data_IF_257574047836
#
_entry.id   IF_257574047836
#
_cell.length_a   1.000
_cell.length_b   1.000
_cell.length_c   1.000
_cell.angle_alpha   90.00
_cell.angle_beta   90.00
_cell.angle_gamma   90.00
#
_symmetry.space_group_name_H-M   'P 1'
#
loop_
_entity.id
_entity.type
_entity.pdbx_description
1 polymer ?
#
# COMPACT_ATOMS: atom_id res chain seq x y z
N UNK A 1 -5.14 -20.28 16.13
CA UNK A 1 -4.90 -19.76 14.51
C UNK A 1 -4.55 -19.15 14.13
N UNK A 2 -3.65 -19.01 12.45
CA UNK A 2 -2.78 -18.31 12.47
C UNK A 2 -3.87 -17.11 11.11
N UNK A 3 -3.65 -16.18 11.10
CA UNK A 3 -4.47 -15.24 10.29
C UNK A 3 -4.21 -15.54 8.85
N UNK A 4 -4.68 -15.46 7.70
CA UNK A 4 -4.62 -15.43 6.56
C UNK A 4 -5.12 -14.40 5.89
N UNK A 5 -4.14 -14.05 4.48
CA UNK A 5 -3.84 -13.34 3.69
C UNK A 5 -4.54 -13.99 2.63
N UNK A 6 -5.43 -13.53 2.02
CA UNK A 6 -6.42 -14.42 1.08
C UNK A 6 -6.24 -14.00 -0.40
N UNK A 7 -5.89 -12.91 -0.34
CA UNK A 7 -6.02 -11.93 -1.63
C UNK A 7 -5.10 -10.69 -1.26
N UNK A 8 -3.97 -10.37 -2.43
CA UNK A 8 -4.06 -9.00 -2.94
C UNK A 8 -4.09 -8.24 -4.04
N UNK A 9 -4.92 -7.42 -4.06
CA UNK A 9 -5.32 -6.46 -5.27
C UNK A 9 -4.60 -4.88 -4.91
N UNK A 10 -3.78 -4.89 -6.53
CA UNK A 10 -3.00 -3.23 -6.60
C UNK A 10 -2.43 -3.44 -7.93
N UNK A 11 -1.90 -2.24 -8.94
CA UNK A 11 -1.67 -1.63 -9.92
C UNK A 11 -0.38 -2.85 -9.76
N UNK A 12 -0.44 -3.46 -11.29
CA UNK A 12 0.80 -3.83 -11.39
C UNK A 12 1.54 -3.00 -12.10
N UNK A 13 1.41 -1.94 -12.88
CA UNK A 13 2.26 -0.97 -13.55
C UNK A 13 1.54 0.82 -13.17
N UNK A 14 2.08 1.50 -12.89
CA UNK A 14 2.24 2.76 -11.61
C UNK A 14 2.77 4.26 -12.68
N UNK A 15 2.07 4.67 -13.73
CA UNK A 15 2.49 6.08 -14.45
C UNK A 15 2.71 6.99 -13.61
N UNK A 16 3.95 7.02 -13.15
CA UNK A 16 4.32 8.64 -12.21
C UNK A 16 3.97 9.98 -13.00
N UNK A 17 3.01 10.67 -12.38
CA UNK A 17 2.98 11.94 -13.35
C UNK A 17 4.37 12.67 -13.30
N UNK A 18 4.26 13.62 -14.69
CA UNK A 18 5.35 14.59 -15.09
C UNK A 18 5.51 15.81 -14.52
N UNK A 19 3.97 16.02 -14.16
CA UNK A 19 4.37 17.28 -13.50
C UNK A 19 3.90 17.28 -11.82
N UNK A 20 3.53 17.89 -11.11
CA UNK A 20 3.93 17.76 -9.31
C UNK A 20 2.68 17.94 -8.74
N UNK A 21 1.63 17.13 -9.70
CA UNK A 21 0.28 16.35 -9.16
C UNK A 21 0.47 15.31 -8.37
N UNK A 22 -0.48 14.94 -7.62
CA UNK A 22 0.00 13.66 -7.09
C UNK A 22 -1.16 12.87 -7.58
N UNK A 23 -1.14 11.32 -7.54
CA UNK A 23 -2.00 10.44 -7.68
C UNK A 23 -2.18 9.38 -7.06
N UNK A 24 -3.59 8.39 -6.77
CA UNK A 24 -3.90 7.74 -5.35
C UNK A 24 -4.01 6.60 -6.01
N UNK A 25 -3.03 5.61 -6.05
CA UNK A 25 -3.26 3.85 -6.16
C UNK A 25 -4.42 3.17 -4.91
N UNK A 26 -5.17 2.88 -5.35
CA UNK A 26 -6.30 1.70 -4.25
C UNK A 26 -5.57 0.44 -4.24
N UNK A 27 -4.87 0.12 -3.08
CA UNK A 27 -4.25 -1.22 -2.84
C UNK A 27 -5.46 -1.84 -1.66
N UNK A 28 -5.52 -3.06 -1.99
CA UNK A 28 -6.64 -3.30 -1.10
C UNK A 28 -5.78 -5.48 -0.87
N UNK A 29 -6.16 -5.63 0.15
CA UNK A 29 -6.08 -7.32 0.20
C UNK A 29 -6.95 -7.54 1.89
N UNK A 30 -7.12 -8.77 1.26
CA UNK A 30 -8.76 -9.63 1.84
C UNK A 30 -7.86 -10.16 2.68
N UNK A 31 -8.04 -10.21 4.44
CA UNK A 31 -7.76 -11.24 5.10
C UNK A 31 -8.65 -11.92 5.55
N UNK A 32 -8.50 -13.11 6.70
CA UNK A 32 -9.06 -14.04 7.14
C UNK A 32 -8.77 -14.53 8.63
N UNK A 33 -9.50 -15.10 9.83
CA UNK A 33 -9.16 -15.35 10.97
C UNK A 33 -10.02 -16.34 11.26
N UNK A 34 -9.87 -17.29 11.62
CA UNK A 34 -10.90 -18.30 12.36
C UNK A 34 -11.17 -17.75 13.65
N UNK A 35 -10.67 -17.08 14.44
CA UNK A 35 -11.37 -16.31 15.52
C UNK A 35 -12.27 -15.25 15.07
N UNK A 36 -12.21 -14.92 14.07
CA UNK A 36 -13.07 -13.66 13.74
C UNK A 36 -12.18 -12.50 13.05
N UNK A 37 -12.84 -11.56 12.30
CA UNK A 37 -11.68 -10.26 12.09
C UNK A 37 -11.73 -9.56 13.30
N UNK A 38 -11.98 -9.40 14.73
CA UNK A 38 -11.40 -8.87 15.57
C UNK A 38 -10.29 -9.24 16.15
N UNK A 39 -10.06 -10.67 16.06
CA UNK A 39 -8.66 -11.14 16.25
C UNK A 39 -7.07 -10.58 15.03
N UNK A 40 -7.75 -9.98 13.98
CA UNK A 40 -7.02 -9.33 13.12
C UNK A 40 -6.05 -7.95 13.87
N UNK A 41 -4.89 -7.65 14.18
CA UNK A 41 -4.35 -6.52 14.99
C UNK A 41 -4.53 -5.86 13.56
N UNK A 42 -3.70 -5.88 12.41
CA UNK A 42 -2.52 -5.44 11.44
C UNK A 42 -2.90 -6.29 10.12
N UNK A 43 -2.99 -5.41 9.24
CA UNK A 43 -3.02 -5.71 7.71
C UNK A 43 -2.04 -5.02 6.95
N UNK A 44 -1.06 -5.12 6.43
CA UNK A 44 -0.32 -4.26 5.86
C UNK A 44 1.23 -4.61 4.89
N UNK A 45 1.76 -3.70 4.26
CA UNK A 45 2.97 -4.23 3.22
C UNK A 45 4.05 -3.28 3.69
N UNK A 46 5.46 -3.67 3.49
CA UNK A 46 6.72 -3.28 3.12
C UNK A 46 6.92 -2.96 1.85
N UNK A 47 7.48 -1.99 1.59
CA UNK A 47 8.09 -1.58 -0.16
C UNK A 47 9.35 -1.73 -0.41
N UNK A 48 9.67 -3.17 -0.89
CA UNK A 48 11.09 -3.02 -1.34
C UNK A 48 12.06 -2.58 -2.84
N UNK A 49 12.16 -1.40 -2.53
CA UNK A 49 12.98 -1.28 -4.11
C UNK A 49 13.91 -2.26 -5.03
N UNK A 50 13.96 -2.78 -5.68
CA UNK A 50 14.48 -4.05 -6.29
C UNK A 50 16.20 -3.54 -6.72
N UNK A 51 16.08 -2.44 -7.34
CA UNK A 51 17.23 -1.64 -8.19
C UNK A 51 18.36 -0.90 -7.20
N UNK A 52 17.91 -0.60 -6.30
CA UNK A 52 18.36 0.32 -5.62
C UNK A 52 18.59 -0.98 -4.07
N UNK A 53 18.34 -2.15 -3.79
CA UNK A 53 18.28 -2.78 -3.12
C UNK A 53 17.82 -2.54 -1.56
N UNK A 54 16.99 -1.87 -1.52
CA UNK A 54 16.60 -1.26 0.16
C UNK A 54 15.39 -1.02 0.23
N UNK A 55 14.36 -1.01 1.18
CA UNK A 55 13.41 -0.69 1.67
C UNK A 55 12.82 1.09 1.74
N UNK A 56 11.64 1.23 1.13
CA UNK A 56 11.08 2.57 1.31
C UNK A 56 10.79 2.51 2.98
N UNK A 57 10.23 3.73 3.04
CA UNK A 57 9.89 4.28 4.37
C UNK A 57 10.78 3.49 5.45
N UNK A 58 11.99 3.74 5.33
CA UNK A 58 13.13 3.04 6.24
C UNK A 58 12.40 1.69 6.80
N UNK A 59 11.70 1.05 5.99
CA UNK A 59 11.57 -0.22 5.98
C UNK A 59 9.83 -0.40 7.42
N UNK A 60 9.60 0.78 7.42
CA UNK A 60 7.97 0.49 8.10
C UNK A 60 7.32 -0.34 7.35
N UNK A 61 6.46 -0.65 7.78
CA UNK A 61 4.95 -0.91 7.24
C UNK A 61 3.60 -0.02 7.22
N UNK A 62 3.28 -0.26 5.87
CA UNK A 62 2.27 0.69 5.85
C UNK A 62 0.93 -0.03 5.66
N UNK A 63 0.15 0.36 6.59
CA UNK A 63 -1.30 -0.34 7.17
C UNK A 63 -1.71 0.26 6.25
N UNK A 64 -3.00 -0.50 5.95
CA UNK A 64 -4.63 -1.21 5.27
C UNK A 64 -5.28 -1.03 6.40
N UNK A 65 -6.50 -0.60 5.82
CA UNK A 65 -7.62 -0.28 7.16
C UNK A 65 -9.26 -0.79 6.81
N UNK A 66 -9.96 -0.99 7.51
CA UNK A 66 -10.85 -1.86 7.00
C UNK A 66 -11.56 -0.98 7.99
N UNK A 67 -11.90 0.25 7.70
CA UNK A 67 -12.38 0.71 8.20
C UNK A 67 -13.81 2.22 7.78
N UNK A 68 -14.32 1.32 6.89
CA UNK A 68 -15.19 2.17 5.43
C UNK A 68 -14.60 4.17 5.23
N UNK A 69 -13.04 3.74 5.04
CA UNK A 69 -12.93 5.12 4.86
C UNK A 69 -13.35 6.17 5.77
N UNK A 70 -13.97 5.79 7.21
CA UNK A 70 -14.29 6.67 8.97
C UNK A 70 -13.10 7.14 9.08
N UNK A 71 -11.78 6.76 9.46
CA UNK A 71 -11.01 7.23 9.85
C UNK A 71 -10.11 8.11 9.20
N UNK A 72 -9.88 9.44 9.73
CA UNK A 72 -8.90 10.35 9.29
C UNK A 72 -7.33 9.94 9.40
N UNK A 73 -6.48 9.78 8.88
CA UNK A 73 -5.26 9.18 8.53
C UNK A 73 -4.41 10.39 8.74
N UNK A 74 -4.57 11.83 7.83
CA UNK A 74 -4.11 12.45 7.80
C UNK A 74 -4.82 13.95 7.48
N UNK A 75 -4.50 14.58 8.17
CA UNK A 75 -5.49 16.14 7.99
C UNK A 75 -4.98 16.57 6.73
N UNK A 76 -6.21 17.38 6.11
CA UNK A 76 -7.32 17.67 6.88
C UNK A 76 -8.68 16.67 6.69
N UNK A 77 -8.40 15.71 5.60
CA UNK A 77 -9.51 14.21 5.16
C UNK A 77 -9.12 12.85 3.99
N UNK A 78 -7.56 13.34 4.53
CA UNK A 78 -7.11 11.70 3.95
C UNK A 78 -7.44 10.69 4.95
N UNK A 79 -8.29 9.60 3.94
CA UNK A 79 -9.05 8.62 4.60
C UNK A 79 -8.04 7.34 3.49
N UNK A 80 -8.51 6.07 3.72
CA UNK A 80 -7.61 4.93 3.25
C UNK A 80 -8.46 4.50 1.88
N UNK A 81 -9.31 5.22 1.74
CA UNK A 81 -10.33 4.66 0.29
C UNK A 81 -10.69 3.50 0.48
N UNK A 82 -10.97 2.61 2.11
CA UNK A 82 -12.04 1.51 2.13
C UNK A 82 -13.48 1.67 2.11
N UNK A 83 -14.12 0.61 1.44
CA UNK A 83 -15.48 1.15 1.15
C UNK A 83 -16.39 0.63 2.18
N UNK A 84 -16.24 -0.51 2.95
CA UNK A 84 -17.11 -1.45 4.16
C UNK A 84 -16.23 -1.49 5.08
N UNK A 85 -16.50 -1.13 6.16
CA UNK A 85 -16.18 -1.15 7.54
C UNK A 85 -16.57 -2.73 7.88
N UNK A 86 -15.62 -3.46 8.19
CA UNK A 86 -15.53 -5.09 8.97
C UNK A 86 -15.83 -5.99 7.96
N UNK A 87 -15.57 -5.85 7.02
CA UNK A 87 -15.54 -6.78 5.71
C UNK A 87 -14.56 -7.62 5.22
N UNK A 88 -13.56 -7.30 5.99
CA UNK A 88 -12.16 -8.09 6.04
C UNK A 88 -11.45 -7.93 4.47
N UNK A 89 -11.58 -6.64 3.90
CA UNK A 89 -11.01 -6.01 2.87
C UNK A 89 -10.61 -4.82 3.53
N UNK A 90 -9.05 -4.71 3.59
CA UNK A 90 -8.35 -4.10 4.25
C UNK A 90 -7.95 -2.64 2.85
N UNK A 91 -7.88 -1.82 2.85
CA UNK A 91 -7.31 -0.93 2.10
C UNK A 91 -6.47 0.58 2.17
N UNK A 92 -5.63 0.67 1.39
CA UNK A 92 -5.36 1.81 1.48
C UNK A 92 -4.89 2.42 0.22
N UNK A 93 -5.07 3.68 0.21
CA UNK A 93 -4.59 4.90 -0.94
C UNK A 93 -3.08 5.05 -0.79
N UNK A 94 -2.40 4.59 -2.13
CA UNK A 94 -0.90 4.76 -1.46
C UNK A 94 -1.04 6.26 -2.59
N UNK A 95 -0.20 7.21 -2.37
CA UNK A 95 0.15 8.50 -3.12
C UNK A 95 1.59 8.20 -3.99
N UNK A 96 1.16 9.25 -5.11
CA UNK A 96 2.30 8.85 -6.29
C UNK A 96 2.73 10.58 -6.42
N UNK A 97 3.51 10.93 -5.81
CA UNK A 97 3.90 12.02 -6.23
C UNK A 97 4.78 12.47 -7.54
N UNK A 98 4.22 13.30 -8.42
CA UNK A 98 4.91 13.69 -9.91
C UNK A 98 6.66 13.95 -9.62
N UNK A 99 7.09 13.29 -10.88
CA UNK A 99 8.30 14.17 -10.91
C UNK A 99 8.22 15.98 -11.44
N UNK A 100 7.57 16.39 -11.11
CA UNK A 100 7.55 17.75 -11.22
C UNK A 100 8.42 18.96 -9.95
N UNK A 101 8.05 17.84 -8.95
CA UNK A 101 8.34 18.70 -7.99
C UNK A 101 10.15 19.00 -8.23
N UNK A 102 10.81 20.08 -7.77
CA UNK A 102 11.89 20.04 -7.87
C UNK A 102 12.77 20.02 -6.51
N UNK A 103 12.19 18.58 -5.54
CA UNK A 103 13.14 18.51 -4.13
C UNK A 103 12.85 17.03 -4.87
N UNK A 104 13.63 16.56 -5.72
CA UNK A 104 13.70 15.01 -5.24
C UNK A 104 13.48 13.67 -4.53
N UNK A 105 13.33 14.43 -3.44
CA UNK A 105 12.65 13.66 -2.16
C UNK A 105 11.29 13.22 -1.61
N UNK A 106 10.60 14.53 -2.79
CA UNK A 106 9.34 14.95 -2.67
C UNK A 106 8.69 14.21 -3.76
N UNK A 107 9.52 12.98 -4.85
CA UNK A 107 8.96 12.75 -6.21
C UNK A 107 8.41 10.90 -5.38
N UNK A 108 8.16 10.59 -6.08
CA UNK A 108 7.85 8.64 -5.52
C UNK A 108 9.02 8.47 -6.56
N UNK A 109 9.73 7.38 -6.28
CA UNK A 109 10.70 7.01 -6.81
C UNK A 109 10.32 5.77 -7.78
N UNK A 110 10.93 5.76 -9.25
CA UNK A 110 10.56 4.89 -10.22
C UNK A 110 11.28 3.64 -10.11
N UNK A 111 10.56 2.82 -11.01
CA UNK A 111 11.49 0.91 -11.09
C UNK A 111 10.67 -0.44 -10.30
N UNK A 112 11.38 -1.25 -10.13
CA UNK A 112 10.73 -1.98 -9.80
C UNK A 112 10.10 -2.22 -8.58
N UNK A 113 9.14 -2.03 -7.74
CA UNK A 113 8.78 -2.37 -5.99
C UNK A 113 8.56 -3.69 -5.86
N UNK A 114 8.83 -4.66 -5.26
CA UNK A 114 7.89 -5.82 -4.01
C UNK A 114 7.56 -5.27 -3.20
N UNK A 115 6.16 -5.36 -3.03
CA UNK A 115 5.09 -5.07 -1.92
C UNK A 115 4.95 -6.27 -0.81
N UNK A 116 4.97 -6.19 -0.01
CA UNK A 116 5.11 -7.31 1.04
C UNK A 116 4.28 -7.60 1.67
N UNK A 117 3.32 -7.95 1.96
CA UNK A 117 2.07 -8.49 2.65
C UNK A 117 1.48 -9.19 3.57
N UNK A 118 2.03 -8.96 4.87
CA UNK A 118 1.35 -9.63 5.95
C UNK A 118 0.27 -9.25 6.40
N UNK A 119 -0.71 -10.38 7.45
CA UNK A 119 -1.35 -9.51 8.34
C UNK A 119 -0.92 -10.79 10.12
N UNK A 120 -0.88 -9.56 11.20
CA UNK A 120 -0.36 -10.16 11.99
C UNK A 120 -1.68 -9.90 13.45
N UNK A 121 -2.51 -11.29 14.05
CA UNK A 121 -3.39 -10.73 15.03
C UNK A 121 -2.96 -10.42 15.90
N UNK A 122 -4.17 -10.65 17.04
CA UNK A 122 -3.76 -10.10 18.46
C UNK A 122 -2.78 -11.01 19.13
N UNK A 123 -2.47 -11.95 19.13
CA UNK A 123 -1.96 -12.72 19.83
C UNK A 123 -0.33 -12.37 19.06
N UNK A 124 0.24 -11.49 18.36
CA UNK A 124 0.91 -11.61 17.09
C UNK A 124 1.83 -12.19 16.50
N UNK A 125 0.85 -13.07 15.93
CA UNK A 125 1.11 -14.06 14.95
C UNK A 125 0.82 -13.75 13.70
N UNK A 126 1.70 -14.09 13.20
CA UNK A 126 1.95 -13.85 11.46
C UNK A 126 1.09 -14.40 10.79
N UNK A 127 0.42 -14.45 9.38
CA UNK A 127 0.33 -14.83 8.05
C UNK A 127 1.26 -14.85 7.71
N UNK A 128 0.97 -15.81 6.14
CA UNK A 128 2.20 -16.36 5.07
C UNK A 128 2.05 -14.46 4.45
N UNK A 129 3.43 -14.56 3.91
CA UNK A 129 3.31 -13.04 2.90
C UNK A 129 2.68 -13.31 1.82
N UNK A 130 2.21 -12.23 0.90
CA UNK A 130 2.06 -12.19 -0.37
C UNK A 130 3.13 -11.15 -0.74
N UNK A 131 3.54 -11.29 -1.87
CA UNK A 131 4.66 -10.45 -2.49
C UNK A 131 3.75 -10.11 -4.09
N UNK A 132 3.80 -8.88 -4.06
CA UNK A 132 2.88 -8.30 -5.56
C UNK A 132 3.84 -7.20 -5.72
N UNK A 133 4.50 -7.72 -7.20
CA UNK A 133 5.22 -6.80 -7.67
C UNK A 133 4.49 -5.62 -8.52
N UNK A 134 5.50 -4.20 -8.31
CA UNK A 134 5.04 -2.73 -8.95
C UNK A 134 5.87 -2.60 -9.39
N UNK A 135 5.61 -2.02 -10.91
CA UNK A 135 6.55 -1.15 -11.25
C UNK A 135 6.32 0.13 -11.75
N UNK A 136 6.69 0.70 -11.22
CA UNK A 136 6.70 2.45 -11.49
C UNK A 136 7.43 2.94 -12.53
N UNK A 137 7.19 3.59 -13.57
CA UNK A 137 7.30 4.24 -14.56
C UNK A 137 7.18 5.75 -14.85
N UNK A 138 7.81 6.12 -15.55
CA UNK A 138 7.85 7.80 -15.97
C UNK A 138 6.63 7.81 -16.95
N UNK A 139 6.07 8.88 -16.81
CA UNK A 139 4.83 9.23 -17.48
C UNK A 139 6.04 9.90 -18.75
N UNK A 140 6.31 9.46 -20.33
CA UNK A 140 7.06 9.47 -21.29
C UNK A 140 6.40 10.19 -22.28
N UNK A 141 5.63 11.12 -22.03
CA UNK A 141 4.71 12.16 -22.71
C UNK A 141 5.92 13.36 -23.25
N UNK A 142 6.59 13.58 -22.24
CA UNK A 142 7.82 14.53 -22.75
C UNK A 142 9.19 14.23 -23.78
N UNK A 143 9.06 12.88 -24.15
CA UNK A 143 9.74 12.14 -25.55
C UNK A 143 9.04 12.34 -26.80
N UNK A 144 7.84 13.26 -26.63
CA UNK A 144 7.13 13.11 -27.94
C UNK A 144 7.31 14.17 -28.90
#
# INVERSE_FOLDING_TARGET
FIPQLVSVSASDTISRPSDNSVIFELVTARAHDANGLNDIRRVGFVSYHVEWDSFLNKGNLINLYDDGGEVVIYEPNFTSGDLNANDGIFSFRVPVFGAGNTDPSLQTKTGTFNWIFDAMDMSNTYSDTVIHRVIVEWNDLSYI
#
